data_IF_928392648536
#
_entry.id   IF_928392648536
#
_cell.length_a   1.000
_cell.length_b   1.000
_cell.length_c   1.000
_cell.angle_alpha   90.00
_cell.angle_beta   90.00
_cell.angle_gamma   90.00
#
_symmetry.space_group_name_H-M   'P 1'
#
loop_
_entity.id
_entity.type
_entity.pdbx_description
1 polymer ?
#
# COMPACT_ATOMS: atom_id res chain seq x y z
N UNK A 1 -14.41 18.16 -10.75
CA UNK A 1 -14.43 17.44 -9.85
C UNK A 1 -15.67 17.04 -9.57
N UNK A 2 -16.40 16.18 -10.20
CA UNK A 2 -17.52 15.02 -10.36
C UNK A 2 -17.58 14.09 -8.76
N UNK A 3 -18.31 14.75 -8.12
CA UNK A 3 -18.64 14.08 -6.96
C UNK A 3 -20.06 13.05 -7.32
N UNK A 4 -19.17 11.85 -7.44
CA UNK A 4 -19.98 10.86 -7.66
C UNK A 4 -19.07 9.16 -7.58
N UNK A 5 -19.04 8.55 -6.89
CA UNK A 5 -18.21 6.90 -6.11
C UNK A 5 -18.52 6.79 -7.31
N UNK A 6 -17.88 5.47 -8.04
CA UNK A 6 -17.82 4.44 -8.92
C UNK A 6 -17.77 5.02 -10.55
N UNK A 7 -16.60 5.25 -11.54
CA UNK A 7 -16.42 5.23 -12.28
C UNK A 7 -14.73 4.66 -12.37
N UNK A 8 -14.84 4.11 -13.54
CA UNK A 8 -13.38 3.58 -13.70
C UNK A 8 -11.93 4.93 -13.86
N UNK A 9 -11.19 4.90 -12.97
CA UNK A 9 -9.82 5.64 -13.21
C UNK A 9 -9.51 5.86 -14.82
N UNK A 10 -9.56 6.49 -15.71
CA UNK A 10 -8.84 7.23 -16.91
C UNK A 10 -7.47 8.10 -16.48
N UNK A 11 -6.99 7.63 -17.77
CA UNK A 11 -5.26 8.27 -17.96
C UNK A 11 -5.56 9.66 -17.65
N UNK A 12 -5.14 10.42 -16.23
CA UNK A 12 -5.69 12.08 -16.16
C UNK A 12 -4.93 12.86 -16.81
N UNK A 13 -3.60 12.47 -17.47
CA UNK A 13 -2.46 13.39 -17.43
C UNK A 13 -3.01 14.47 -19.07
N UNK A 14 -3.02 15.41 -18.93
CA UNK A 14 -3.30 16.54 -19.62
C UNK A 14 -2.58 17.05 -20.91
N UNK A 15 -2.10 17.14 -22.05
CA UNK A 15 -1.38 17.23 -23.27
C UNK A 15 -0.32 16.55 -23.40
N UNK A 16 -0.66 15.26 -23.11
CA UNK A 16 -0.29 14.02 -23.87
C UNK A 16 -0.45 13.29 -25.05
N UNK A 17 -1.74 13.44 -24.93
CA UNK A 17 -2.81 12.89 -26.22
C UNK A 17 -4.13 14.01 -26.43
N UNK A 18 -3.71 15.03 -28.01
CA UNK A 18 -4.73 15.22 -28.21
C UNK A 18 -6.70 15.16 -28.28
N UNK A 19 -6.85 13.57 -28.77
CA UNK A 19 -8.11 13.18 -28.86
C UNK A 19 -8.21 12.85 -27.74
N UNK A 20 -7.29 12.66 -26.62
CA UNK A 20 -8.13 12.06 -25.18
C UNK A 20 -8.53 13.25 -24.07
N UNK A 21 -7.82 14.07 -24.72
CA UNK A 21 -8.05 16.14 -24.24
C UNK A 21 -9.51 16.65 -24.70
N UNK A 22 -9.61 16.49 -26.41
CA UNK A 22 -10.70 16.62 -27.01
C UNK A 22 -11.78 16.23 -26.41
N UNK A 23 -12.39 15.07 -25.79
CA UNK A 23 -12.64 14.37 -25.54
C UNK A 23 -13.21 14.37 -24.04
N UNK A 24 -12.06 14.83 -23.43
CA UNK A 24 -12.15 15.06 -22.39
C UNK A 24 -13.28 16.32 -21.72
N UNK A 25 -12.66 17.51 -22.51
CA UNK A 25 -13.45 18.78 -23.20
C UNK A 25 -15.18 18.64 -23.58
N UNK A 26 -15.01 17.76 -24.21
CA UNK A 26 -17.00 17.34 -24.67
C UNK A 26 -17.61 16.81 -23.51
N UNK A 27 -16.69 16.04 -22.78
CA UNK A 27 -17.36 16.03 -21.32
C UNK A 27 -17.41 16.68 -20.40
N UNK A 28 -16.43 17.60 -19.75
CA UNK A 28 -17.05 18.96 -19.58
C UNK A 28 -18.03 19.60 -19.98
N UNK A 29 -18.26 19.52 -21.16
CA UNK A 29 -19.40 20.26 -22.21
C UNK A 29 -20.87 19.55 -21.25
N UNK A 30 -20.73 18.42 -21.45
CA UNK A 30 -21.91 17.60 -21.31
C UNK A 30 -22.62 18.05 -19.72
N UNK A 31 -20.95 18.07 -19.00
CA UNK A 31 -21.74 18.07 -17.09
C UNK A 31 -22.17 19.66 -17.58
N UNK A 32 -21.58 20.47 -17.78
CA UNK A 32 -21.98 21.90 -17.85
C UNK A 32 -23.73 22.04 -18.60
N UNK A 33 -23.96 21.08 -20.08
CA UNK A 33 -25.26 21.05 -19.79
C UNK A 33 -26.19 20.84 -19.40
N UNK A 34 -25.96 19.42 -17.90
CA UNK A 34 -26.85 18.95 -17.30
C UNK A 34 -27.14 19.92 -15.94
N UNK A 35 -25.56 21.15 -15.70
CA UNK A 35 -25.68 21.95 -14.53
C UNK A 35 -26.49 22.98 -14.76
N UNK A 36 -27.10 23.03 -15.78
CA UNK A 36 -28.06 23.75 -16.68
C UNK A 36 -29.24 24.37 -16.35
N UNK A 37 -29.40 22.52 -16.59
CA UNK A 37 -30.69 22.08 -16.59
C UNK A 37 -30.99 21.96 -14.90
N UNK A 38 -30.15 21.33 -14.25
CA UNK A 38 -30.49 21.56 -12.32
C UNK A 38 -30.86 22.98 -12.30
N UNK A 39 -30.14 24.18 -12.38
CA UNK A 39 -30.44 25.52 -12.17
C UNK A 39 -31.53 25.75 -12.45
N UNK A 40 -32.06 25.21 -13.79
CA UNK A 40 -33.70 25.81 -14.38
C UNK A 40 -34.57 25.11 -13.49
N UNK A 41 -34.72 24.07 -13.28
CA UNK A 41 -35.65 22.99 -13.00
C UNK A 41 -35.42 23.26 -11.12
N UNK A 42 -34.35 23.67 -10.10
CA UNK A 42 -34.23 24.50 -8.81
C UNK A 42 -35.10 25.85 -9.30
N UNK A 43 -35.01 26.36 -10.34
CA UNK A 43 -36.04 27.96 -10.08
C UNK A 43 -37.07 27.47 -10.54
N UNK A 44 -37.42 26.55 -11.42
CA UNK A 44 -38.45 26.47 -12.10
C UNK A 44 -39.63 25.94 -10.87
N UNK A 45 -39.64 25.32 -9.85
CA UNK A 45 -40.21 24.16 -8.82
C UNK A 45 -39.63 25.50 -7.38
N UNK A 46 -38.85 25.93 -7.71
CA UNK A 46 -38.60 26.78 -6.26
C UNK A 46 -38.02 25.88 -4.84
N UNK A 47 -37.07 24.76 -5.31
CA UNK A 47 -37.27 24.01 -4.78
C UNK A 47 -35.41 23.46 -5.20
N UNK A 48 -34.94 22.94 -4.31
CA UNK A 48 -33.10 22.27 -3.90
C UNK A 48 -33.47 21.20 -5.10
N UNK A 49 -32.49 21.26 -6.13
CA UNK A 49 -32.38 20.12 -7.50
C UNK A 49 -31.58 19.61 -7.55
N UNK A 50 -30.45 18.38 -7.28
CA UNK A 50 -28.93 17.80 -7.86
C UNK A 50 -29.29 17.37 -8.29
N UNK A 51 -28.06 16.97 -9.42
CA UNK A 51 -28.31 16.32 -10.53
C UNK A 51 -27.17 14.81 -9.81
N UNK A 52 -28.45 13.74 -10.20
CA UNK A 52 -27.36 12.34 -9.56
C UNK A 52 -26.98 11.70 -11.33
N UNK A 53 -26.30 11.00 -11.19
CA UNK A 53 -25.55 9.70 -12.28
C UNK A 53 -25.52 8.13 -11.58
N UNK A 54 -26.18 7.49 -12.69
CA UNK A 54 -26.24 6.22 -12.07
C UNK A 54 -26.33 5.23 -12.84
N UNK A 55 -25.28 3.74 -12.96
CA UNK A 55 -25.14 3.39 -14.17
C UNK A 55 -26.24 2.69 -14.84
N UNK A 56 -27.43 2.44 -14.24
CA UNK A 56 -28.52 2.16 -14.26
C UNK A 56 -29.70 2.44 -14.97
N UNK A 57 -29.65 4.19 -14.97
CA UNK A 57 -30.09 4.96 -15.56
C UNK A 57 -29.93 6.60 -16.51
N UNK A 58 -28.67 6.27 -15.95
CA UNK A 58 -27.57 7.77 -16.44
C UNK A 58 -27.96 8.71 -15.41
N UNK A 59 -27.63 10.30 -16.46
CA UNK A 59 -28.16 11.30 -15.60
C UNK A 59 -29.90 11.59 -14.95
N UNK A 60 -29.92 11.47 -13.98
CA UNK A 60 -31.54 12.38 -13.14
C UNK A 60 -31.01 13.33 -12.08
N UNK A 61 -32.36 13.79 -12.46
CA UNK A 61 -32.40 15.33 -11.13
C UNK A 61 -33.17 15.19 -10.25
N UNK A 62 -32.63 14.72 -8.74
CA UNK A 62 -33.09 14.46 -7.64
C UNK A 62 -33.49 16.04 -7.06
N UNK A 63 -34.96 15.83 -6.78
CA UNK A 63 -36.10 17.00 -6.21
C UNK A 63 -36.00 16.68 -4.53
N UNK A 64 -35.38 17.36 -3.87
CA UNK A 64 -35.24 16.97 -2.29
C UNK A 64 -36.51 17.93 -1.86
N UNK A 65 -37.49 16.89 -1.14
CA UNK A 65 -38.05 17.49 -0.69
C UNK A 65 -39.80 16.87 -1.16
N UNK A 66 -40.48 17.20 -0.32
CA UNK A 66 -42.42 16.17 -0.90
C UNK A 66 -42.49 17.09 -2.25
N UNK A 67 -42.17 16.50 -3.19
CA UNK A 67 -42.23 16.95 -4.52
C UNK A 67 -44.21 17.11 -4.80
N UNK A 68 -44.60 17.99 -4.61
CA UNK A 68 -46.58 18.20 -4.80
C UNK A 68 -46.81 18.88 -6.00
N UNK A 69 -45.83 19.58 -6.99
CA UNK A 69 -45.98 20.28 -8.33
C UNK A 69 -46.81 19.17 -9.37
N UNK A 70 -46.64 20.24 -10.41
CA UNK A 70 -46.91 19.40 -11.92
C UNK A 70 -46.07 19.05 -12.36
N UNK A 71 -45.43 17.75 -12.84
CA UNK A 71 -44.03 17.25 -13.29
C UNK A 71 -44.34 17.90 -15.04
N UNK A 72 -43.58 18.75 -15.70
CA UNK A 72 -43.77 19.01 -17.13
C UNK A 72 -43.67 17.50 -17.95
N UNK A 73 -44.13 17.92 -19.17
CA UNK A 73 -44.75 16.45 -20.33
C UNK A 73 -43.54 16.13 -21.07
N UNK A 74 -42.07 16.74 -20.49
CA UNK A 74 -41.21 16.00 -21.23
C UNK A 74 -40.22 14.95 -19.75
N UNK A 75 -41.08 14.82 -19.10
CA UNK A 75 -40.14 13.59 -18.40
C UNK A 75 -40.50 12.09 -18.81
N UNK A 76 -39.29 11.82 -18.61
CA UNK A 76 -39.40 10.13 -19.36
C UNK A 76 -39.90 9.08 -18.51
N UNK A 77 -38.90 9.34 -16.92
CA UNK A 77 -38.64 8.91 -16.25
C UNK A 77 -39.25 9.13 -14.60
N UNK A 78 -39.97 8.55 -13.44
CA UNK A 78 -40.14 9.42 -12.50
C UNK A 78 -40.25 8.16 -10.99
N UNK A 79 -39.02 8.52 -10.39
CA UNK A 79 -39.24 7.49 -9.52
C UNK A 79 -38.79 8.29 -7.62
N UNK A 80 -39.71 7.59 -6.91
CA UNK A 80 -39.58 8.23 -5.41
C UNK A 80 -38.98 7.29 -4.75
N UNK A 81 -37.72 7.74 -3.44
CA UNK A 81 -37.32 7.20 -2.95
C UNK A 81 -37.30 8.31 -1.51
N UNK A 82 -37.89 7.91 -0.69
CA UNK A 82 -37.66 8.06 0.74
C UNK A 82 -38.81 9.55 0.62
N UNK A 83 -38.34 10.79 1.02
CA UNK A 83 -38.65 12.05 1.13
C UNK A 83 -37.89 12.55 0.08
N UNK A 84 -37.37 11.92 -1.33
CA UNK A 84 -36.39 12.63 -2.65
C UNK A 84 -37.58 12.23 -3.83
N UNK A 85 -37.63 13.03 -4.87
CA UNK A 85 -38.28 12.52 -6.25
C UNK A 85 -37.04 12.39 -7.36
N UNK A 86 -36.68 11.44 -8.00
CA UNK A 86 -35.86 11.53 -9.54
C UNK A 86 -36.63 11.40 -10.51
N UNK A 87 -36.16 12.42 -11.45
CA UNK A 87 -36.86 12.96 -12.48
C UNK A 87 -35.56 12.55 -13.54
N UNK A 88 -35.80 11.92 -15.14
CA UNK A 88 -35.21 12.13 -15.38
C UNK A 88 -36.25 12.48 -17.12
N UNK A 89 -35.51 13.67 -18.12
CA UNK A 89 -36.33 14.37 -18.71
C UNK A 89 -35.56 13.69 -20.09
N UNK A 90 -36.72 13.50 -21.16
CA UNK A 90 -35.79 13.33 -22.66
C UNK A 90 -34.82 14.29 -22.75
N UNK A 91 -34.27 15.34 -22.54
CA UNK A 91 -33.08 15.86 -22.47
C UNK A 91 -32.11 15.37 -21.60
N UNK A 92 -32.11 14.95 -20.80
CA UNK A 92 -31.30 14.37 -19.66
C UNK A 92 -30.59 13.03 -20.10
N UNK A 93 -31.90 11.87 -20.92
CA UNK A 93 -31.86 10.65 -21.38
C UNK A 93 -30.94 10.89 -22.51
N UNK A 94 -30.67 12.02 -23.23
CA UNK A 94 -29.68 12.34 -24.68
C UNK A 94 -28.61 12.83 -24.29
N UNK A 95 -28.56 13.49 -22.88
CA UNK A 95 -27.47 13.66 -22.39
C UNK A 95 -26.51 12.39 -21.86
N UNK A 96 -27.25 11.65 -21.00
CA UNK A 96 -26.39 10.26 -20.79
C UNK A 96 -25.80 9.70 -21.66
N UNK A 97 -26.68 9.74 -22.80
CA UNK A 97 -26.90 8.46 -24.20
C UNK A 97 -25.12 9.52 -24.51
N UNK A 98 -25.41 10.77 -24.77
CA UNK A 98 -23.97 11.34 -25.42
C UNK A 98 -22.81 11.09 -24.15
N UNK A 99 -22.98 11.25 -23.03
CA UNK A 99 -21.80 11.10 -22.25
C UNK A 99 -21.15 9.48 -21.51
N UNK A 100 -22.06 8.74 -22.42
CA UNK A 100 -22.11 7.04 -22.15
C UNK A 100 -21.03 6.63 -23.14
N UNK A 101 -21.02 7.32 -23.99
CA UNK A 101 -20.08 7.11 -25.93
C UNK A 101 -18.75 7.84 -25.21
N UNK A 102 -18.92 9.21 -24.82
CA UNK A 102 -17.91 10.12 -24.85
C UNK A 102 -17.29 9.12 -23.42
N UNK A 103 -17.73 8.25 -22.20
CA UNK A 103 -17.05 8.11 -21.63
C UNK A 103 -16.60 6.39 -22.14
N UNK A 104 -16.90 5.59 -23.17
CA UNK A 104 -16.33 4.83 -23.51
C UNK A 104 -15.19 4.97 -24.62
N UNK A 105 -15.52 6.23 -25.31
CA UNK A 105 -14.34 6.07 -26.13
C UNK A 105 -12.93 6.27 -25.26
N UNK A 106 -13.38 7.55 -24.21
CA UNK A 106 -12.12 7.94 -23.21
C UNK A 106 -11.45 6.56 -22.54
N UNK A 107 -12.24 5.56 -22.67
CA UNK A 107 -11.73 4.47 -22.06
C UNK A 107 -10.84 3.44 -22.83
N UNK A 108 -11.31 3.35 -23.59
CA UNK A 108 -10.17 2.68 -25.21
C UNK A 108 -9.54 3.24 -25.40
N UNK A 109 -9.27 4.51 -25.46
CA UNK A 109 -8.06 5.73 -25.72
C UNK A 109 -7.03 5.45 -24.42
N UNK A 110 -7.49 5.35 -23.20
CA UNK A 110 -7.03 5.26 -22.20
C UNK A 110 -6.28 4.51 -21.99
N UNK A 111 -6.91 2.78 -22.21
CA UNK A 111 -6.32 1.72 -22.38
C UNK A 111 -5.18 1.39 -24.11
N UNK A 112 -5.44 1.97 -25.00
CA UNK A 112 -4.41 2.41 -25.79
C UNK A 112 -3.50 2.74 -25.38
N UNK A 113 -2.98 4.10 -25.02
CA UNK A 113 -2.11 4.67 -24.30
C UNK A 113 -1.36 3.97 -23.25
N UNK A 114 -2.04 3.50 -22.05
CA UNK A 114 -1.25 2.76 -21.53
C UNK A 114 -0.39 1.65 -22.00
N UNK A 115 -1.25 0.77 -22.84
CA UNK A 115 -0.49 -0.27 -23.50
C UNK A 115 0.90 0.14 -24.57
N UNK A 116 0.67 1.33 -25.08
CA UNK A 116 1.80 2.12 -25.44
C UNK A 116 3.26 2.69 -24.70
N UNK A 117 2.61 3.28 -23.82
CA UNK A 117 3.24 3.06 -22.25
C UNK A 117 4.18 2.17 -22.06
N UNK A 118 3.49 0.81 -21.67
CA UNK A 118 4.01 0.14 -21.22
C UNK A 118 4.80 -0.81 -21.95
N UNK A 119 4.65 -0.45 -23.09
CA UNK A 119 5.60 -0.61 -24.54
C UNK A 119 7.07 0.21 -24.51
N UNK A 120 6.76 0.93 -24.01
CA UNK A 120 8.16 2.05 -23.91
C UNK A 120 8.90 1.54 -23.11
N UNK A 121 8.26 1.74 -21.88
CA UNK A 121 9.10 1.32 -20.34
C UNK A 121 9.50 -0.29 -20.47
N UNK A 122 8.36 -1.22 -20.92
CA UNK A 122 9.30 -2.53 -20.95
C UNK A 122 10.77 -2.96 -21.63
N UNK A 123 11.72 -2.28 -22.23
CA UNK A 123 12.73 -2.10 -22.53
C UNK A 123 13.70 -2.09 -21.26
N UNK A 124 13.60 -0.99 -20.69
CA UNK A 124 14.26 -0.71 -19.51
C UNK A 124 13.63 -1.99 -17.90
N UNK A 125 12.98 -2.76 -18.26
CA UNK A 125 13.32 -3.38 -16.89
C UNK A 125 13.74 -3.66 -16.48
N UNK A 126 15.00 -4.20 -17.13
CA UNK A 126 16.14 -4.89 -16.90
C UNK A 126 17.26 -3.87 -16.06
N UNK A 127 17.21 -2.48 -16.43
CA UNK A 127 17.91 -1.45 -15.76
C UNK A 127 17.06 -0.93 -14.29
N UNK A 128 15.89 -1.15 -14.29
CA UNK A 128 15.41 -0.87 -12.98
C UNK A 128 15.06 -1.76 -12.01
N UNK A 129 15.36 -3.22 -12.19
CA UNK A 129 15.30 -4.33 -11.75
C UNK A 129 16.68 -3.86 -10.44
N UNK A 130 17.61 -3.57 -11.36
CA UNK A 130 19.36 -3.43 -11.06
C UNK A 130 19.37 -2.35 -10.28
N UNK A 131 18.32 -1.09 -10.07
CA UNK A 131 18.75 0.29 -9.29
C UNK A 131 17.79 -0.67 -8.18
N UNK A 132 16.41 -1.16 -7.96
CA UNK A 132 15.67 -1.34 -7.17
C UNK A 132 16.81 -2.53 -6.20
N UNK A 133 17.32 -3.29 -6.91
CA UNK A 133 18.22 -3.94 -5.84
C UNK A 133 19.81 -3.51 -5.70
N UNK A 134 20.12 -2.39 -5.97
CA UNK A 134 21.48 -1.85 -5.43
C UNK A 134 20.41 -1.04 -4.77
N UNK A 135 19.33 0.02 -4.50
CA UNK A 135 18.41 0.84 -3.32
C UNK A 135 18.03 -0.18 -2.55
N UNK A 136 17.88 -1.35 -2.67
CA UNK A 136 17.95 -2.07 -1.20
C UNK A 136 18.74 -2.82 -0.24
N UNK A 137 19.92 -3.14 -1.33
CA UNK A 137 20.96 -3.36 -0.82
C UNK A 137 21.69 -2.31 0.17
N UNK A 138 21.63 -0.92 -0.39
CA UNK A 138 22.03 0.24 0.49
C UNK A 138 20.89 0.69 1.48
N UNK A 139 19.50 0.05 1.33
CA UNK A 139 18.89 0.25 2.69
C UNK A 139 18.89 -0.81 3.57
N UNK A 140 19.32 -1.89 3.33
CA UNK A 140 19.78 -2.82 4.12
C UNK A 140 21.23 -2.62 4.80
N UNK A 141 22.15 -2.26 4.02
CA UNK A 141 23.49 -2.08 4.94
C UNK A 141 23.64 -0.50 5.88
N UNK A 142 22.53 0.51 5.08
CA UNK A 142 22.25 1.75 6.02
C UNK A 142 21.36 1.08 7.01
N UNK A 143 20.42 0.33 7.42
CA UNK A 143 20.23 -0.11 8.96
C UNK A 143 21.24 -0.61 9.44
N UNK A 144 21.34 -1.51 9.45
CA UNK A 144 22.66 -2.09 9.45
C UNK A 144 23.39 -1.19 10.64
N UNK A 145 23.94 -0.22 9.51
CA UNK A 145 25.16 0.97 10.31
C UNK A 145 24.26 1.44 11.24
N UNK A 146 22.89 1.89 11.11
CA UNK A 146 22.24 2.83 11.85
C UNK A 146 22.08 1.83 13.70
N UNK A 147 22.04 0.70 13.43
CA UNK A 147 21.51 -0.07 14.48
C UNK A 147 22.78 -0.77 15.50
N UNK A 148 24.10 -0.59 14.36
CA UNK A 148 25.16 -1.05 15.16
C UNK A 148 26.15 -0.04 15.89
N UNK A 149 25.04 1.76 15.12
CA UNK A 149 26.14 2.46 15.78
C UNK A 149 26.00 2.74 17.29
N UNK A 150 24.15 2.77 17.36
CA UNK A 150 22.96 3.32 18.29
C UNK A 150 23.65 2.44 19.58
N UNK A 151 23.58 1.08 19.45
CA UNK A 151 23.57 0.33 20.68
C UNK A 151 25.16 -0.56 20.97
N UNK A 152 26.00 -0.38 20.55
CA UNK A 152 27.24 -0.58 20.40
C UNK A 152 27.73 -1.70 20.00
N UNK A 153 27.29 -2.44 18.68
CA UNK A 153 27.29 -3.41 18.21
C UNK A 153 28.90 -3.87 17.40
N UNK A 154 29.41 -5.01 17.71
CA UNK A 154 30.65 -4.94 17.39
C UNK A 154 30.68 -5.46 16.19
N UNK A 155 31.66 -5.67 15.11
CA UNK A 155 32.16 -6.41 13.99
C UNK A 155 32.11 -7.53 14.35
N UNK A 156 31.56 -8.51 13.88
CA UNK A 156 31.90 -10.39 14.08
C UNK A 156 33.20 -10.83 13.07
N UNK A 157 34.10 -11.18 14.10
CA UNK A 157 34.97 -12.35 13.33
C UNK A 157 34.28 -13.67 12.92
N UNK A 158 35.29 -14.57 11.70
CA UNK A 158 34.83 -15.89 11.27
C UNK A 158 35.80 -16.47 11.40
N UNK A 159 35.89 -17.93 12.74
CA UNK A 159 36.79 -18.80 12.46
C UNK A 159 36.47 -19.35 12.84
N UNK A 160 36.92 -20.87 13.21
CA UNK A 160 36.94 -22.53 13.96
C UNK A 160 35.91 -22.47 14.92
N UNK A 161 35.69 -22.04 15.63
CA UNK A 161 35.12 -21.54 17.19
C UNK A 161 34.19 -20.48 17.35
N UNK A 162 33.28 -20.78 18.42
CA UNK A 162 32.31 -19.63 18.79
C UNK A 162 32.43 -18.89 19.68
N UNK A 163 33.02 -17.71 19.97
CA UNK A 163 33.59 -17.47 21.48
C UNK A 163 33.01 -15.50 20.95
N UNK A 164 32.03 -15.54 22.15
CA UNK A 164 31.19 -14.39 22.23
C UNK A 164 31.54 -13.77 23.91
N UNK A 165 32.02 -12.68 24.16
CA UNK A 165 31.98 -12.00 25.22
C UNK A 165 31.18 -10.95 25.74
N UNK A 166 30.31 -10.80 26.42
CA UNK A 166 29.28 -10.16 27.67
C UNK A 166 27.93 -9.88 26.08
N UNK A 167 28.13 -10.93 25.63
CA UNK A 167 26.64 -10.90 24.48
C UNK A 167 25.38 -10.48 25.29
N UNK A 168 24.71 -9.54 24.12
CA UNK A 168 22.93 -9.63 24.70
C UNK A 168 21.98 -10.09 23.45
N UNK A 169 20.93 -10.22 24.66
CA UNK A 169 19.74 -10.88 23.11
C UNK A 169 19.44 -9.44 22.56
N UNK A 170 19.53 -9.86 21.16
CA UNK A 170 19.09 -8.59 20.07
C UNK A 170 17.87 -7.71 20.34
N UNK A 171 16.68 -8.83 20.23
CA UNK A 171 15.23 -8.41 20.50
C UNK A 171 14.75 -7.61 21.87
N UNK A 172 15.56 -8.45 23.30
CA UNK A 172 15.20 -7.62 24.25
C UNK A 172 16.32 -6.69 24.48
N UNK A 173 17.34 -6.43 23.85
CA UNK A 173 18.23 -5.20 23.70
C UNK A 173 17.81 -3.94 23.23
N UNK A 174 16.98 -4.42 21.86
CA UNK A 174 16.17 -3.20 21.46
C UNK A 174 14.78 -2.46 21.89
N UNK A 175 14.11 -3.72 22.36
CA UNK A 175 12.71 -3.12 22.86
C UNK A 175 12.26 -3.75 24.26
N UNK A 176 13.13 -4.57 25.05
CA UNK A 176 12.95 -4.46 26.45
C UNK A 176 13.05 -3.43 27.36
N UNK A 177 12.17 -3.37 28.17
CA UNK A 177 11.95 -2.38 29.00
C UNK A 177 13.22 -2.21 30.43
N UNK A 178 14.14 -3.58 30.31
CA UNK A 178 15.66 -3.24 30.67
C UNK A 178 16.37 -3.63 30.25
N UNK A 179 17.76 -3.63 30.35
CA UNK A 179 18.74 -4.06 29.38
C UNK A 179 18.84 -5.48 29.46
N UNK A 180 19.00 -5.96 28.98
CA UNK A 180 19.48 -7.75 28.73
C UNK A 180 20.57 -7.79 29.66
N UNK A 181 20.83 -8.80 30.69
CA UNK A 181 22.21 -9.21 31.26
C UNK A 181 22.65 -10.17 30.22
N UNK A 182 23.95 -9.56 29.93
CA UNK A 182 24.96 -9.80 28.87
C UNK A 182 25.41 -11.66 29.46
N UNK A 183 25.61 -12.52 28.28
CA UNK A 183 26.36 -13.66 28.63
C UNK A 183 27.22 -14.35 27.83
N UNK A 184 28.38 -14.99 28.52
CA UNK A 184 29.84 -15.65 27.69
C UNK A 184 28.80 -16.62 27.02
N UNK A 185 30.00 -17.18 25.27
CA UNK A 185 29.58 -18.19 24.86
C UNK A 185 30.90 -18.31 24.72
N UNK A 186 31.32 -19.63 24.56
CA UNK A 186 32.16 -20.54 24.09
C UNK A 186 32.06 -21.74 23.53
N UNK A 187 32.26 -22.35 22.46
CA UNK A 187 31.86 -23.48 21.73
C UNK A 187 33.50 -23.38 20.91
N UNK A 188 34.05 -25.02 21.47
CA UNK A 188 35.09 -24.93 20.52
C UNK A 188 35.30 -26.61 19.94
N UNK A 189 35.98 -27.28 19.37
CA UNK A 189 36.38 -28.52 18.42
C UNK A 189 35.95 -30.06 19.71
N UNK A 190 36.50 -29.15 21.18
CA UNK A 190 37.02 -30.23 22.30
C UNK A 190 35.26 -30.04 23.44
N UNK A 191 34.94 -28.48 23.41
CA UNK A 191 33.81 -28.13 24.40
C UNK A 191 32.59 -27.92 23.00
N UNK A 192 31.82 -28.64 22.27
CA UNK A 192 30.83 -28.52 20.93
C UNK A 192 29.91 -28.43 21.66
N UNK A 193 29.11 -28.94 22.97
CA UNK A 193 27.66 -29.50 23.26
C UNK A 193 28.01 -28.41 24.99
N UNK A 194 26.90 -27.99 24.96
CA UNK A 194 26.59 -27.29 26.35
C UNK A 194 25.25 -27.67 26.98
N UNK A 195 25.63 -28.05 28.13
CA UNK A 195 24.50 -28.52 29.19
C UNK A 195 24.16 -27.22 30.13
N UNK A 196 22.55 -26.95 29.69
CA UNK A 196 22.06 -25.56 30.32
C UNK A 196 20.98 -26.33 31.37
N UNK A 197 21.53 -26.03 33.08
CA UNK A 197 20.10 -26.25 33.68
C UNK A 197 19.88 -25.35 34.72
N UNK A 198 18.66 -24.94 35.17
CA UNK A 198 18.05 -24.17 36.03
C UNK A 198 16.94 -24.52 36.27
N UNK A 199 16.28 -23.28 37.06
CA UNK A 199 15.20 -23.52 37.50
C UNK A 199 14.04 -22.53 36.14
N UNK A 200 12.85 -22.96 36.40
CA UNK A 200 11.37 -23.00 35.48
C UNK A 200 11.73 -20.71 35.76
N UNK A 201 11.73 -20.21 34.67
CA UNK A 201 11.74 -18.77 34.19
C UNK A 201 13.06 -17.94 34.52
N UNK A 202 14.33 -19.19 34.78
CA UNK A 202 15.88 -18.27 34.75
C UNK A 202 16.40 -18.23 33.75
N UNK A 203 15.71 -18.07 32.28
CA UNK A 203 15.78 -17.37 30.73
C UNK A 203 16.92 -18.21 29.98
N UNK A 204 17.30 -19.80 30.62
CA UNK A 204 17.36 -20.49 29.15
C UNK A 204 17.16 -20.44 28.02
N UNK A 205 15.65 -20.54 27.80
CA UNK A 205 15.37 -20.41 26.55
C UNK A 205 15.62 -19.19 25.94
N UNK A 206 15.57 -17.85 26.16
CA UNK A 206 16.02 -16.92 26.47
C UNK A 206 17.65 -16.79 25.76
N UNK A 207 18.63 -17.42 25.94
CA UNK A 207 20.08 -17.78 26.20
C UNK A 207 20.06 -18.41 24.82
N UNK A 208 19.19 -19.51 24.55
CA UNK A 208 19.90 -20.18 23.56
C UNK A 208 18.79 -19.77 22.05
N UNK A 209 17.91 -18.56 22.22
CA UNK A 209 17.48 -17.64 21.05
C UNK A 209 18.65 -16.73 21.09
N UNK A 210 18.97 -16.46 22.09
CA UNK A 210 19.95 -15.21 22.24
C UNK A 210 21.16 -15.74 20.74
N UNK A 211 21.94 -16.89 21.57
CA UNK A 211 23.01 -17.85 20.59
C UNK A 211 22.47 -17.75 18.86
N UNK A 212 21.05 -18.78 18.48
CA UNK A 212 20.76 -18.38 17.61
C UNK A 212 20.75 -16.99 16.31
N UNK A 213 19.99 -16.04 17.29
CA UNK A 213 19.80 -14.56 16.81
C UNK A 213 21.17 -14.06 16.28
N UNK A 214 22.07 -14.24 17.36
CA UNK A 214 23.50 -13.82 17.24
C UNK A 214 24.33 -14.56 16.01
N UNK A 215 23.51 -14.97 15.81
CA UNK A 215 24.84 -16.30 14.86
C UNK A 215 23.69 -15.79 13.20
N UNK A 216 22.42 -15.76 13.44
CA UNK A 216 22.23 -15.01 12.07
C UNK A 216 22.38 -13.77 11.91
N UNK A 217 22.46 -12.61 12.94
CA UNK A 217 22.92 -11.62 12.87
C UNK A 217 24.14 -11.21 11.91
N UNK A 218 25.15 -12.48 12.37
CA UNK A 218 26.47 -12.04 11.92
C UNK A 218 26.75 -12.51 10.62
N UNK A 219 25.89 -14.43 10.15
CA UNK A 219 26.02 -14.39 8.97
C UNK A 219 25.54 -13.55 8.22
N UNK A 220 24.35 -12.97 7.99
CA UNK A 220 23.93 -11.73 7.26
C UNK A 220 24.71 -10.63 7.34
N UNK A 221 25.51 -10.41 7.90
CA UNK A 221 26.78 -9.70 7.69
C UNK A 221 26.38 -8.35 9.16
N UNK A 222 25.25 -8.11 9.60
CA UNK A 222 24.86 -7.13 10.77
C UNK A 222 25.76 -7.49 11.43
N UNK A 223 25.96 -6.09 12.85
CA UNK A 223 26.95 -6.55 13.67
C UNK A 223 26.03 -6.76 14.87
N UNK A 224 26.81 -7.18 15.84
CA UNK A 224 26.32 -8.15 17.00
C UNK A 224 26.45 -7.10 18.16
N UNK A 225 25.50 -7.07 19.32
CA UNK A 225 25.48 -6.81 20.59
C UNK A 225 26.46 -7.50 21.48
N UNK A 226 27.39 -7.47 21.52
CA UNK A 226 28.95 -7.80 22.48
C UNK A 226 29.88 -6.84 22.57
N UNK A 227 31.07 -7.38 23.44
CA UNK A 227 32.12 -7.22 23.64
C UNK A 227 32.92 -7.75 22.61
N UNK A 228 32.86 -8.66 22.34
CA UNK A 228 34.00 -9.53 21.44
C UNK A 228 33.23 -10.68 20.87
N UNK A 229 33.04 -10.82 19.32
CA UNK A 229 32.61 -11.58 18.77
C UNK A 229 33.80 -12.26 17.46
N UNK A 230 33.61 -13.63 18.18
CA UNK A 230 34.16 -14.96 17.18
C UNK A 230 32.82 -15.77 16.56
N UNK A 231 32.66 -15.99 15.35
CA UNK A 231 31.88 -16.95 15.21
C UNK A 231 32.11 -18.51 14.08
N UNK A 232 31.89 -19.21 14.45
CA UNK A 232 31.88 -20.62 13.49
C UNK A 232 30.86 -20.05 12.58
N UNK A 233 31.67 -20.65 11.10
CA UNK A 233 30.28 -20.71 10.45
C UNK A 233 29.54 -22.06 10.44
N UNK A 234 27.91 -21.80 10.43
CA UNK A 234 27.36 -22.95 10.75
C UNK A 234 26.36 -22.81 9.66
N UNK A 235 25.89 -24.03 8.80
CA UNK A 235 25.12 -24.38 7.67
C UNK A 235 23.55 -24.18 7.79
N UNK A 236 23.58 -24.84 9.05
CA UNK A 236 22.10 -25.63 9.89
C UNK A 236 21.95 -24.93 10.93
N UNK A 237 20.59 -24.05 11.84
CA UNK A 237 20.13 -24.05 13.14
C UNK A 237 19.04 -24.88 13.09
N UNK A 238 19.25 -25.75 14.02
CA UNK A 238 18.07 -26.72 14.53
C UNK A 238 17.23 -26.52 15.84
N UNK A 239 15.74 -25.89 15.58
CA UNK A 239 14.87 -25.52 16.95
C UNK A 239 14.38 -26.57 17.31
N UNK A 240 14.50 -27.94 17.18
CA UNK A 240 13.99 -28.65 18.03
C UNK A 240 13.18 -28.94 19.45
N UNK A 241 13.41 -28.08 20.80
CA UNK A 241 13.33 -28.24 21.47
C UNK A 241 13.09 -26.01 21.61
N UNK A 242 12.52 -25.72 20.81
CA UNK A 242 12.35 -24.26 21.20
C UNK A 242 10.82 -24.46 21.87
N UNK A 243 10.02 -25.49 21.07
CA UNK A 243 8.01 -25.30 21.71
C UNK A 243 8.18 -26.38 22.59
N UNK A 244 9.21 -27.30 23.51
CA UNK A 244 8.30 -28.20 24.41
C UNK A 244 8.40 -27.45 25.83
N UNK A 245 8.43 -26.24 26.29
CA UNK A 245 8.34 -26.03 27.68
C UNK A 245 7.36 -24.58 27.51
#
# INVERSE_FOLDING_TARGET
MVKSTNRPKYFSYSGFDERLDSLRADVIVVIDDVESLEKEFSERFNMPVRYNLTNTRGFSLEIIGEFKGILPTNVVSVAKRQKSTFITTLQLAHLSDRFELLYNDICLLTDQIILILLGKIRPHFGCMYKLVEAISIIDIIQSFAEVSKARDYIRPIFGSNTKIIKARHPIIDLFGQQKPIPNDIELCKEMNVILITGPNMSGKSTYLRQIALLQILAQIGCFVPAEQARFRIVNRIDDSFFYSI
#
